data_IF_138071824091
#
_entry.id   IF_138071824091
#
_cell.length_a   1.000
_cell.length_b   1.000
_cell.length_c   1.000
_cell.angle_alpha   90.00
_cell.angle_beta   90.00
_cell.angle_gamma   90.00
#
_symmetry.space_group_name_H-M   'P 1'
#
loop_
_entity.id
_entity.type
_entity.pdbx_description
1 polymer ?
#
# COMPACT_ATOMS: atom_id res chain seq x y z
N UNK A 1 -7.20 2.77 -5.14
CA UNK A 1 -6.16 2.66 -4.51
C UNK A 1 -4.86 2.23 -5.41
N UNK A 2 -3.85 2.62 -5.54
CA UNK A 2 -2.90 2.16 -6.02
C UNK A 2 -1.86 0.78 -5.98
N UNK A 3 -1.54 0.51 -7.00
CA UNK A 3 -1.23 -1.47 -6.89
C UNK A 3 0.54 -1.17 -7.48
N UNK A 4 1.11 -1.39 -6.75
CA UNK A 4 2.45 -1.93 -7.33
C UNK A 4 2.82 -3.22 -7.24
N UNK A 5 3.89 -3.73 -8.26
CA UNK A 5 4.08 -5.10 -8.07
C UNK A 5 5.65 -5.12 -7.68
N UNK A 6 5.53 -6.29 -6.70
CA UNK A 6 7.23 -6.44 -6.09
C UNK A 6 7.67 -7.50 -7.05
N UNK A 7 6.96 -8.40 -7.31
CA UNK A 7 7.70 -9.78 -8.02
C UNK A 7 6.85 -10.24 -8.25
N UNK A 8 7.23 -11.13 -9.17
CA UNK A 8 6.50 -12.54 -10.72
C UNK A 8 6.99 -13.49 -10.62
N UNK A 9 6.12 -14.59 -10.41
CA UNK A 9 6.45 -16.02 -9.96
C UNK A 9 5.79 -16.50 -11.82
N UNK A 10 6.35 -17.40 -12.00
CA UNK A 10 5.30 -18.54 -13.00
C UNK A 10 4.54 -19.01 -12.98
N UNK A 11 3.06 -19.09 -13.44
CA UNK A 11 2.27 -20.37 -12.99
C UNK A 11 2.75 -21.70 -13.37
N UNK A 12 3.56 -21.86 -14.35
CA UNK A 12 3.65 -23.38 -14.84
C UNK A 12 4.42 -24.54 -14.14
N UNK A 13 5.18 -23.66 -12.42
CA UNK A 13 6.09 -24.48 -11.98
C UNK A 13 5.19 -25.46 -11.18
N UNK A 14 6.35 -26.32 -10.24
CA UNK A 14 5.64 -27.88 -9.99
C UNK A 14 5.16 -27.81 -8.81
N UNK A 15 4.86 -25.94 -7.94
CA UNK A 15 4.75 -25.61 -6.85
C UNK A 15 2.97 -24.85 -7.42
N UNK A 16 2.67 -24.76 -8.49
CA UNK A 16 1.49 -23.80 -8.99
C UNK A 16 1.97 -22.57 -7.92
N UNK A 17 1.15 -22.09 -7.07
CA UNK A 17 1.43 -20.51 -6.07
C UNK A 17 2.24 -20.71 -5.43
N UNK A 18 2.50 -21.84 -4.63
CA UNK A 18 3.33 -21.63 -3.43
C UNK A 18 4.44 -20.46 -2.99
N UNK A 19 5.24 -20.82 -4.06
CA UNK A 19 6.32 -19.24 -4.40
C UNK A 19 5.89 -17.85 -4.23
N UNK A 20 5.29 -17.53 -4.77
CA UNK A 20 4.45 -16.54 -4.05
C UNK A 20 3.63 -15.78 -3.10
N UNK A 21 2.57 -17.00 -2.61
CA UNK A 21 2.44 -17.19 -1.54
C UNK A 21 3.26 -16.84 0.09
N UNK A 22 4.51 -17.83 -0.31
CA UNK A 22 5.61 -17.46 0.54
C UNK A 22 6.28 -16.34 0.48
N UNK A 23 6.18 -15.98 -0.62
CA UNK A 23 6.75 -14.33 -0.15
C UNK A 23 5.84 -13.37 -0.11
N UNK A 24 4.56 -13.27 -0.72
CA UNK A 24 3.92 -12.15 -0.12
C UNK A 24 3.36 -12.85 1.71
N UNK A 25 4.17 -13.87 1.84
CA UNK A 25 3.76 -13.74 3.67
C UNK A 25 4.79 -13.47 4.29
N UNK A 26 6.01 -13.68 3.46
CA UNK A 26 7.55 -13.00 4.21
C UNK A 26 7.25 -11.53 4.01
N UNK A 27 6.36 -10.20 3.54
CA UNK A 27 6.18 -9.73 2.80
C UNK A 27 5.19 -8.82 4.19
N UNK A 28 4.61 -9.48 3.92
CA UNK A 28 3.17 -9.41 5.50
C UNK A 28 3.94 -9.28 6.62
N UNK A 29 4.77 -10.15 6.69
CA UNK A 29 5.40 -10.05 8.34
C UNK A 29 6.58 -9.06 8.28
N UNK A 30 7.15 -8.69 7.20
CA UNK A 30 7.72 -6.97 7.38
C UNK A 30 7.17 -5.98 7.67
N UNK A 31 5.25 -6.36 7.10
CA UNK A 31 4.22 -4.91 7.50
C UNK A 31 3.57 -4.35 6.14
N UNK A 32 4.06 -5.26 5.02
CA UNK A 32 3.93 -4.50 4.04
C UNK A 32 2.55 -5.54 3.58
N UNK A 33 1.56 -4.46 3.03
CA UNK A 33 -0.29 -5.26 2.16
C UNK A 33 0.22 -5.51 1.28
N UNK A 34 0.80 -6.95 1.40
CA UNK A 34 0.80 -7.64 -0.09
C UNK A 34 -0.05 -9.02 -0.32
N UNK A 35 -0.23 -8.88 -1.57
CA UNK A 35 -0.83 -9.70 -2.16
C UNK A 35 -0.47 -10.55 -3.37
N UNK A 36 -1.19 -12.05 -3.62
CA UNK A 36 -0.91 -13.07 -5.02
C UNK A 36 -2.02 -12.31 -5.65
N UNK A 37 -1.98 -12.52 -6.92
CA UNK A 37 -2.82 -12.03 -8.09
C UNK A 37 -2.46 -13.27 -9.33
N UNK A 38 -3.14 -13.96 -10.02
CA UNK A 38 -2.80 -14.31 -11.14
C UNK A 38 -3.16 -13.59 -12.23
N UNK A 39 -2.16 -13.18 -13.11
CA UNK A 39 -1.91 -12.84 -14.48
C UNK A 39 -1.87 -13.61 -15.69
N UNK A 40 -3.69 -13.99 -16.27
CA UNK A 40 -3.86 -14.74 -17.19
C UNK A 40 -3.06 -14.76 -18.49
N UNK A 41 -2.83 -13.52 -18.64
CA UNK A 41 -1.97 -12.97 -20.47
C UNK A 41 -0.80 -13.16 -19.89
N UNK A 42 -0.09 -13.54 -18.62
CA UNK A 42 1.05 -13.52 -18.72
C UNK A 42 1.16 -14.78 -18.27
N UNK A 43 0.67 -15.77 -18.22
CA UNK A 43 0.51 -16.48 -17.03
C UNK A 43 1.24 -16.80 -16.03
N UNK A 44 1.12 -16.07 -14.94
CA UNK A 44 2.15 -15.82 -13.82
C UNK A 44 1.04 -15.31 -12.53
N UNK A 45 1.98 -15.80 -11.43
CA UNK A 45 1.41 -14.99 -10.39
C UNK A 45 2.42 -13.51 -10.00
N UNK A 46 1.87 -12.66 -9.71
CA UNK A 46 1.99 -11.19 -9.12
C UNK A 46 1.82 -11.26 -7.82
N UNK A 47 2.95 -11.09 -7.37
CA UNK A 47 3.11 -10.15 -5.63
C UNK A 47 2.94 -8.92 -6.42
N UNK A 48 1.76 -8.10 -5.45
CA UNK A 48 1.45 -6.67 -5.62
C UNK A 48 1.09 -6.33 -4.25
N UNK A 49 1.95 -5.22 -4.41
CA UNK A 49 1.42 -4.26 -2.83
C UNK A 49 0.40 -3.41 -3.03
N UNK A 50 -0.34 -3.59 -1.91
CA UNK A 50 -2.11 -2.52 -1.93
C UNK A 50 -1.07 -0.90 -0.91
N UNK A 51 -1.24 0.02 -1.44
CA UNK A 51 -0.63 1.19 -0.99
C UNK A 51 -2.14 1.95 -0.73
N UNK A 52 -1.82 1.89 0.67
CA UNK A 52 -3.08 3.40 1.38
C UNK A 52 -3.34 4.10 -0.10
N UNK A 53 -4.47 4.84 -0.66
CA UNK A 53 -4.65 5.99 -0.83
C UNK A 53 -3.67 6.74 0.34
N UNK A 54 -2.74 7.64 -0.17
CA UNK A 54 -2.71 8.65 0.40
C UNK A 54 -3.65 9.74 0.18
N UNK A 55 -4.32 9.72 1.77
CA UNK A 55 -5.09 10.67 2.47
C UNK A 55 -4.63 11.59 1.49
N UNK A 56 -5.57 12.68 1.33
CA UNK A 56 -5.37 14.05 0.76
C UNK A 56 -4.93 14.63 2.20
N UNK A 57 -3.43 15.56 2.42
CA UNK A 57 -3.18 15.83 3.62
C UNK A 57 -4.10 17.22 3.70
N UNK A 58 -4.88 17.34 4.56
CA UNK A 58 -5.29 18.24 4.75
C UNK A 58 -4.61 19.39 5.52
N UNK A 59 -4.43 20.53 5.28
CA UNK A 59 -3.38 21.24 5.55
C UNK A 59 -3.91 21.40 6.88
N UNK A 60 -2.99 21.42 7.92
CA UNK A 60 -3.52 21.59 9.58
C UNK A 60 -4.00 22.99 9.74
N UNK A 61 -4.74 23.53 10.19
CA UNK A 61 -5.42 24.66 10.43
C UNK A 61 -4.25 25.51 10.92
N UNK A 62 -4.01 26.65 9.93
CA UNK A 62 -2.75 27.65 10.00
C UNK A 62 -3.39 28.08 11.29
N UNK A 63 -2.85 28.09 12.80
CA UNK A 63 -3.48 28.58 13.84
C UNK A 63 -3.68 30.06 13.77
N UNK A 64 -4.82 30.69 13.65
CA UNK A 64 -5.47 31.94 13.74
C UNK A 64 -5.22 32.39 15.43
N UNK A 65 -3.89 33.21 14.89
CA UNK A 65 -3.46 33.89 16.42
C UNK A 65 -4.45 34.71 17.27
N UNK A 66 -4.66 34.50 18.27
CA UNK A 66 -4.63 35.64 19.53
C UNK A 66 -5.73 36.70 19.37
N UNK A 67 -6.46 36.55 19.93
CA UNK A 67 -7.45 37.70 20.23
C UNK A 67 -6.51 38.30 21.30
N UNK A 68 -6.43 39.97 21.51
CA UNK A 68 -6.01 40.53 22.16
C UNK A 68 -6.40 42.11 22.05
N UNK A 69 -7.03 42.86 22.26
CA UNK A 69 -7.29 44.15 22.55
C UNK A 69 -9.05 44.55 23.03
N UNK A 70 -8.59 44.51 24.21
CA UNK A 70 -8.38 45.80 25.02
C UNK A 70 -9.73 46.20 25.20
N UNK A 71 -9.96 46.10 26.68
CA UNK A 71 -11.15 47.09 27.06
C UNK A 71 -10.90 48.05 27.56
N UNK A 72 -11.74 49.57 27.19
CA UNK A 72 -11.29 51.20 27.95
C UNK A 72 -11.47 51.54 26.76
N UNK A 73 -12.78 52.70 26.80
CA UNK A 73 -13.06 53.77 27.62
C UNK A 73 -14.78 53.58 27.00
#
# INVERSE_FOLDING_TARGET
>A
MARMVLERFPAGGPRGSWPAEEFAQARRNEGLAAEVVMDIEADAFLVVMRQPRPEPRTPAPRAAGSRVEAAVH
#
